data_IF_575415610055
#
_entry.id   IF_575415610055
#
_cell.length_a   1.000
_cell.length_b   1.000
_cell.length_c   1.000
_cell.angle_alpha   90.00
_cell.angle_beta   90.00
_cell.angle_gamma   90.00
#
_symmetry.space_group_name_H-M   'P 1'
#
loop_
_entity.id
_entity.type
_entity.pdbx_description
1 polymer ?
#
# COMPACT_ATOMS: atom_id res chain seq x y z
N UNK A 1 1.63 18.64 3.30
CA UNK A 1 1.16 18.79 4.88
C UNK A 1 -0.60 18.67 4.28
N UNK A 2 -1.03 18.18 5.54
CA UNK A 2 -2.14 17.67 5.67
C UNK A 2 -3.13 18.62 6.67
N UNK A 3 -4.14 18.89 5.90
CA UNK A 3 -5.47 19.67 6.84
C UNK A 3 -6.23 18.22 7.46
N UNK A 4 -6.70 18.72 8.86
CA UNK A 4 -7.88 17.83 9.07
C UNK A 4 -8.90 18.23 8.78
N UNK A 5 -9.89 17.15 8.05
CA UNK A 5 -11.37 17.87 7.60
C UNK A 5 -12.40 17.52 8.65
N UNK A 6 -12.57 16.04 8.62
CA UNK A 6 -13.75 15.00 10.02
C UNK A 6 -13.00 13.82 10.22
N UNK A 7 -13.49 13.45 11.41
CA UNK A 7 -13.75 12.26 12.04
C UNK A 7 -14.74 11.33 11.26
N UNK A 8 -14.16 10.18 10.88
CA UNK A 8 -15.33 9.46 9.92
C UNK A 8 -16.04 8.19 11.51
N UNK A 9 -14.96 7.69 11.99
CA UNK A 9 -15.28 5.79 12.64
C UNK A 9 -13.88 6.35 13.93
N UNK A 10 -14.65 5.85 14.86
CA UNK A 10 -13.53 5.41 15.82
C UNK A 10 -14.22 3.53 16.73
N UNK A 11 -13.17 3.33 16.91
CA UNK A 11 -13.58 1.57 17.07
C UNK A 11 -12.59 1.24 18.44
N UNK A 12 -13.07 0.54 19.69
CA UNK A 12 -12.15 0.25 20.46
C UNK A 12 -12.14 -1.64 20.19
N UNK A 13 -11.14 -1.97 20.28
CA UNK A 13 -10.75 -3.54 19.97
C UNK A 13 -10.37 -3.95 21.09
N UNK A 14 -10.75 -5.24 21.49
CA UNK A 14 -10.20 -5.79 22.91
C UNK A 14 -8.74 -6.26 22.83
N UNK A 15 -8.06 -5.96 23.22
CA UNK A 15 -6.57 -6.74 23.32
C UNK A 15 -5.51 -5.77 22.29
N UNK A 16 -6.26 -5.01 21.34
CA UNK A 16 -5.63 -4.27 20.15
C UNK A 16 -5.38 -2.96 20.51
N UNK A 17 -6.63 -2.17 21.04
CA UNK A 17 -6.55 -1.08 21.63
C UNK A 17 -7.49 0.31 20.59
N UNK A 18 -7.62 1.42 20.37
CA UNK A 18 -8.81 1.93 19.82
C UNK A 18 -8.42 2.36 18.31
N UNK A 19 -9.22 2.23 17.44
CA UNK A 19 -8.75 2.85 15.77
C UNK A 19 -9.33 3.32 15.27
N UNK A 20 -8.71 4.95 14.78
CA UNK A 20 -10.08 5.74 14.16
C UNK A 20 -9.43 5.96 13.28
N UNK A 21 -10.56 6.71 11.81
CA UNK A 21 -10.12 6.74 10.42
C UNK A 21 -10.77 8.41 10.55
N UNK A 22 -9.64 9.39 10.00
CA UNK A 22 -10.23 10.59 9.56
C UNK A 22 -9.47 11.18 8.11
N UNK A 23 -10.19 11.95 7.73
CA UNK A 23 -10.45 12.70 6.72
C UNK A 23 -9.67 13.28 6.63
N UNK A 24 -8.43 13.89 5.94
CA UNK A 24 -7.04 15.02 5.51
C UNK A 24 -7.32 15.31 3.95
N UNK A 25 -7.30 16.54 4.01
CA UNK A 25 -7.21 17.35 2.52
C UNK A 25 -5.35 17.68 2.25
N UNK A 26 -4.53 18.02 1.28
CA UNK A 26 -3.93 18.70 1.18
C UNK A 26 -4.06 20.40 1.04
N UNK A 27 -3.11 20.61 2.00
CA UNK A 27 -2.84 21.96 2.02
C UNK A 27 -3.33 22.53 1.07
N UNK A 28 -2.11 22.46 -0.19
CA UNK A 28 -2.19 23.04 -1.28
C UNK A 28 -3.29 22.66 -2.42
N UNK A 29 -3.38 22.02 -2.54
CA UNK A 29 -4.94 21.26 -2.98
C UNK A 29 -5.67 20.82 -2.37
N UNK A 30 -6.95 21.29 -2.16
CA UNK A 30 -7.85 20.60 -1.29
C UNK A 30 -8.79 19.62 -2.07
N UNK A 31 -8.92 19.76 -3.32
CA UNK A 31 -9.33 18.41 -3.89
C UNK A 31 -8.65 17.19 -3.52
N UNK A 32 -7.94 16.89 -3.07
CA UNK A 32 -6.43 15.75 -2.73
C UNK A 32 -6.85 15.74 -1.52
N UNK A 33 -8.13 14.59 -1.17
CA UNK A 33 -8.51 14.11 -0.32
C UNK A 33 -7.44 12.57 0.55
N UNK A 34 -7.57 12.48 1.45
CA UNK A 34 -6.94 11.64 2.23
C UNK A 34 -7.69 10.76 3.10
N UNK A 35 -8.12 9.48 3.17
CA UNK A 35 -8.12 9.12 4.56
C UNK A 35 -7.17 8.20 5.81
N UNK A 36 -6.52 8.93 6.63
CA UNK A 36 -6.18 8.34 7.69
C UNK A 36 -6.73 7.11 8.56
N UNK A 37 -5.95 6.03 8.46
CA UNK A 37 -5.99 5.20 9.68
C UNK A 37 -5.32 5.73 10.87
N UNK A 38 -5.42 5.46 12.33
CA UNK A 38 -4.90 5.86 13.33
C UNK A 38 -4.77 4.59 14.75
N UNK A 39 -3.84 4.28 15.17
CA UNK A 39 -3.80 2.64 16.21
C UNK A 39 -3.04 3.31 17.22
N UNK A 40 -4.26 3.59 18.21
CA UNK A 40 -3.78 3.40 19.74
C UNK A 40 -3.66 2.75 20.76
N UNK A 41 -3.23 2.63 21.43
CA UNK A 41 -2.76 1.79 22.58
C UNK A 41 -3.17 2.40 23.90
N UNK A 42 -4.18 1.94 25.01
CA UNK A 42 -3.70 2.41 26.31
C UNK A 42 -2.57 2.27 26.85
N UNK A 43 -1.82 3.56 27.40
CA UNK A 43 -1.17 3.50 28.50
C UNK A 43 -0.72 2.39 29.59
N UNK A 44 0.11 2.07 30.07
CA UNK A 44 -0.14 0.86 31.22
C UNK A 44 -0.18 1.75 32.50
N UNK A 45 -0.63 3.10 32.50
CA UNK A 45 -0.40 3.64 33.96
C UNK A 45 -1.03 5.24 33.12
N UNK A 46 -2.36 5.43 33.75
CA UNK A 46 -3.03 6.69 33.44
C UNK A 46 -4.10 6.06 32.15
N UNK A 47 -4.80 7.31 31.75
CA UNK A 47 -5.78 7.51 31.15
C UNK A 47 -5.52 8.17 29.75
N UNK A 48 -4.59 8.15 29.69
CA UNK A 48 -3.70 8.37 27.86
C UNK A 48 -3.38 7.38 27.17
N UNK A 49 -3.04 7.44 25.77
CA UNK A 49 -3.43 6.66 24.93
C UNK A 49 -1.76 7.29 23.69
N UNK A 50 -1.28 6.45 23.43
CA UNK A 50 -0.36 6.13 23.02
C UNK A 50 -0.70 6.20 21.34
N UNK A 51 -0.14 6.84 20.49
CA UNK A 51 -0.34 6.33 19.10
C UNK A 51 0.95 5.36 18.54
N UNK A 52 0.13 4.73 18.02
CA UNK A 52 1.11 3.81 17.75
C UNK A 52 1.35 3.20 16.03
N UNK A 53 0.86 3.69 15.13
CA UNK A 53 0.86 3.76 13.89
C UNK A 53 -0.51 4.87 13.32
N UNK A 54 0.30 4.92 11.95
CA UNK A 54 -0.81 6.19 11.15
C UNK A 54 -0.39 5.51 10.17
N UNK A 55 -1.79 5.15 8.95
CA UNK A 55 -1.48 4.42 8.00
C UNK A 55 -2.43 5.34 6.93
N UNK A 56 -2.21 5.32 5.61
CA UNK A 56 -2.72 5.89 5.07
C UNK A 56 -3.83 4.92 3.72
N UNK A 57 -4.96 5.23 4.37
CA UNK A 57 -6.11 3.96 4.17
C UNK A 57 -6.15 4.25 2.68
N UNK A 58 -6.79 6.09 2.42
CA UNK A 58 -7.27 6.01 0.82
C UNK A 58 -6.32 7.43 0.85
N UNK A 59 -5.90 7.45 -0.63
CA UNK A 59 -5.12 8.57 -1.25
C UNK A 59 -5.72 9.28 -2.50
N UNK A 60 -6.01 10.30 -2.78
CA UNK A 60 -5.84 11.12 -4.09
C UNK A 60 -5.11 9.99 -5.42
N UNK A 61 -5.99 9.63 -6.02
CA UNK A 61 -5.55 9.12 -7.97
C UNK A 61 -6.22 10.15 -8.87
N UNK A 62 -5.54 10.68 -9.47
CA UNK A 62 -5.99 11.59 -10.73
C UNK A 62 -6.89 10.79 -11.52
N UNK A 63 -8.12 11.93 -12.13
CA UNK A 63 -9.28 11.51 -12.63
C UNK A 63 -9.91 12.58 -13.52
N UNK A 64 -8.97 12.38 -14.85
CA UNK A 64 -9.54 13.93 -15.20
C UNK A 64 -8.78 15.16 -14.84
N UNK A 65 -9.66 16.21 -14.88
CA UNK A 65 -9.30 17.13 -13.90
C UNK A 65 -9.24 17.23 -12.10
N UNK A 66 -10.20 16.46 -12.05
CA UNK A 66 -10.50 16.42 -10.61
C UNK A 66 -8.93 15.13 -9.92
N UNK A 67 -9.56 14.60 -9.09
CA UNK A 67 -9.05 13.55 -8.26
C UNK A 67 -10.02 12.46 -7.50
N UNK A 68 -9.73 11.29 -7.74
CA UNK A 68 -10.81 10.18 -7.26
C UNK A 68 -9.92 9.58 -5.83
N UNK A 69 -10.84 9.45 -4.87
CA UNK A 69 -9.73 8.46 -3.59
C UNK A 69 -10.01 6.99 -3.87
N UNK A 70 -8.93 6.19 -3.98
CA UNK A 70 -8.68 5.00 -4.31
C UNK A 70 -8.17 4.74 -2.47
N UNK A 71 -8.81 3.67 -2.25
CA UNK A 71 -7.90 2.83 -1.43
C UNK A 71 -6.41 2.02 -1.58
N UNK A 72 -5.65 2.86 -0.62
CA UNK A 72 -4.04 2.23 -0.97
C UNK A 72 -3.80 1.13 0.22
N UNK A 73 -4.12 0.99 1.11
CA UNK A 73 -4.81 -0.32 2.18
C UNK A 73 -5.57 -1.00 2.29
N UNK A 74 -6.13 -2.38 2.53
CA UNK A 74 -7.47 -2.72 2.49
C UNK A 74 -7.60 -2.25 3.90
N UNK A 75 -9.22 -2.18 4.08
CA UNK A 75 -9.92 -2.19 5.14
C UNK A 75 -8.52 -3.37 6.46
N UNK A 76 -8.25 -2.85 7.20
CA UNK A 76 -7.45 -3.81 8.20
C UNK A 76 -8.65 -4.28 8.48
N UNK A 77 -8.22 -5.90 8.76
CA UNK A 77 -9.15 -7.01 9.49
C UNK A 77 -10.05 -6.09 10.89
N UNK A 78 -9.08 -5.82 11.73
CA UNK A 78 -9.98 -5.21 12.98
C UNK A 78 -10.61 -3.87 12.70
N UNK A 79 -10.80 -3.56 11.92
CA UNK A 79 -11.89 -2.30 11.66
C UNK A 79 -12.96 -3.14 11.23
N UNK A 80 -12.86 -4.44 10.36
CA UNK A 80 -14.11 -4.94 10.33
C UNK A 80 -14.97 -5.42 11.47
N UNK A 81 -16.82 -5.25 11.35
CA UNK A 81 -17.27 -6.15 12.44
C UNK A 81 -17.16 -7.38 12.99
N UNK A 82 -17.04 -8.44 14.40
CA UNK A 82 -16.11 -9.33 14.64
C UNK A 82 -17.30 -10.33 13.87
N UNK A 83 -18.36 -9.76 13.10
CA UNK A 83 -18.97 -11.04 12.22
C UNK A 83 -18.63 -10.66 11.05
N UNK A 84 -17.92 -10.02 10.34
CA UNK A 84 -16.99 -9.68 9.30
C UNK A 84 -15.68 -9.74 9.22
N UNK A 85 -15.19 -10.33 10.67
CA UNK A 85 -13.98 -10.51 10.31
C UNK A 85 -13.48 -11.65 9.31
N UNK A 86 -12.51 -12.06 8.59
CA UNK A 86 -12.41 -13.14 8.02
C UNK A 86 -11.72 -13.69 8.98
N UNK A 87 -12.96 -15.26 8.72
CA UNK A 87 -12.82 -16.42 9.31
C UNK A 87 -12.15 -17.28 8.80
N UNK A 88 -11.18 -16.86 7.57
CA UNK A 88 -9.90 -17.74 7.36
C UNK A 88 -8.60 -17.17 7.12
N UNK A 89 -8.00 -18.11 7.46
CA UNK A 89 -6.40 -17.79 7.50
C UNK A 89 -5.53 -16.94 6.16
N UNK A 90 -6.16 -17.11 4.90
CA UNK A 90 -5.62 -16.83 3.52
C UNK A 90 -6.28 -15.16 3.42
N UNK A 91 -7.33 -14.58 3.84
CA UNK A 91 -7.40 -13.21 4.21
C UNK A 91 -6.77 -12.37 4.98
N UNK A 92 -6.79 -13.42 6.04
CA UNK A 92 -5.30 -12.52 7.01
C UNK A 92 -4.09 -12.39 6.56
N UNK A 93 -3.74 -13.76 5.73
CA UNK A 93 -2.41 -14.04 5.00
C UNK A 93 -2.09 -13.02 4.10
N UNK A 94 -2.98 -12.35 3.05
CA UNK A 94 -3.12 -11.53 2.24
C UNK A 94 -2.87 -10.44 3.04
N UNK A 95 -3.49 -10.19 4.11
CA UNK A 95 -3.26 -8.65 4.70
C UNK A 95 -1.83 -8.42 5.47
N UNK A 96 -1.58 -9.66 5.73
CA UNK A 96 0.07 -9.91 6.43
C UNK A 96 1.00 -9.60 5.15
N UNK A 97 0.76 -9.87 4.00
CA UNK A 97 1.82 -9.55 2.69
C UNK A 97 1.61 -8.47 2.02
N UNK A 98 0.39 -7.77 2.09
CA UNK A 98 0.79 -6.23 2.21
C UNK A 98 1.13 -5.53 3.19
N UNK A 99 0.91 -5.92 4.60
CA UNK A 99 1.90 -4.91 5.49
C UNK A 99 3.43 -5.37 5.55
N UNK A 100 4.04 -6.70 5.21
CA UNK A 100 5.32 -6.62 5.02
C UNK A 100 5.41 -5.86 3.64
N UNK A 101 5.06 -5.53 2.73
CA UNK A 101 5.10 -4.80 1.29
C UNK A 101 5.62 -3.27 1.92
N UNK A 102 4.42 -2.73 2.09
CA UNK A 102 4.49 -1.50 3.04
C UNK A 102 5.19 -1.13 4.13
N UNK A 103 6.00 -1.95 5.02
CA UNK A 103 6.78 -2.22 6.49
C UNK A 103 8.33 -1.57 5.20
N UNK A 104 8.36 -2.76 3.77
CA UNK A 104 9.56 -2.42 3.64
C UNK A 104 9.88 -1.37 2.68
N UNK A 105 8.26 -0.76 2.01
CA UNK A 105 8.82 0.68 1.45
C UNK A 105 8.82 1.61 2.35
N UNK A 106 8.52 1.60 3.56
CA UNK A 106 8.66 2.65 4.80
C UNK A 106 10.49 2.56 5.28
N UNK A 107 10.60 1.37 5.24
CA UNK A 107 12.24 1.13 5.48
C UNK A 107 13.25 1.26 4.44
N UNK A 108 12.53 1.48 3.31
CA UNK A 108 13.60 1.53 2.12
C UNK A 108 13.40 3.07 1.27
N UNK A 109 12.37 4.01 2.05
CA UNK A 109 12.60 5.35 1.40
C UNK A 109 13.70 6.17 2.20
N UNK A 110 14.12 7.11 1.14
CA UNK A 110 14.68 8.36 1.51
C UNK A 110 14.32 9.38 2.10
N UNK A 111 15.19 10.32 2.95
CA UNK A 111 14.39 11.43 3.63
C UNK A 111 13.73 12.25 3.48
N UNK A 112 13.42 12.17 1.48
CA UNK A 112 11.94 12.91 1.17
C UNK A 112 11.23 11.94 1.25
N UNK A 113 11.16 11.16 1.86
CA UNK A 113 9.91 9.64 1.92
C UNK A 113 9.52 9.13 0.46
N UNK A 114 11.00 8.88 -0.31
CA UNK A 114 10.48 8.36 -1.52
C UNK A 114 11.30 7.33 -1.51
N UNK A 115 10.96 6.03 -2.58
CA UNK A 115 11.51 4.86 -3.07
C UNK A 115 11.99 5.02 -3.69
N UNK A 116 13.43 4.96 -3.99
CA UNK A 116 14.35 4.57 -5.13
C UNK A 116 14.84 2.79 -5.48
N UNK A 117 13.99 3.02 -6.59
CA UNK A 117 14.23 1.71 -7.52
C UNK A 117 15.38 1.75 -9.24
N UNK A 118 16.26 0.86 -9.06
CA UNK A 118 17.00 0.61 -10.55
C UNK A 118 16.44 0.20 -11.22
N UNK A 119 15.55 0.52 -12.34
CA UNK A 119 15.69 -0.03 -13.63
C UNK A 119 16.64 -0.58 -14.12
N UNK A 120 16.80 -2.16 -14.30
CA UNK A 120 17.95 -2.82 -14.55
C UNK A 120 18.15 -3.14 -16.09
N UNK A 121 17.36 -2.34 -16.89
CA UNK A 121 17.30 -2.53 -18.50
C UNK A 121 18.10 -0.81 -18.71
N UNK A 122 18.08 -0.07 -18.07
CA UNK A 122 18.36 1.70 -18.02
C UNK A 122 19.58 1.69 -17.48
N UNK A 123 19.35 1.01 -16.00
CA UNK A 123 20.73 1.59 -15.01
C UNK A 123 19.96 3.09 -14.36
N UNK A 124 18.98 3.69 -14.53
CA UNK A 124 18.32 4.55 -13.72
C UNK A 124 18.00 4.48 -12.93
N UNK A 125 18.21 5.35 -11.94
CA UNK A 125 17.20 5.44 -10.42
C UNK A 125 15.99 5.90 -10.76
N UNK A 126 15.01 5.45 -10.43
CA UNK A 126 13.94 6.23 -10.14
C UNK A 126 13.19 6.25 -8.98
N UNK A 127 12.62 7.60 -8.86
CA UNK A 127 12.36 7.62 -7.50
C UNK A 127 10.59 7.66 -7.63
N UNK A 128 10.13 6.91 -6.70
CA UNK A 128 8.82 6.48 -6.68
C UNK A 128 7.96 6.69 -5.61
N UNK A 129 7.15 7.32 -6.07
CA UNK A 129 6.02 7.71 -4.91
C UNK A 129 4.51 6.35 -4.34
N UNK A 130 4.60 5.67 -4.06
CA UNK A 130 3.48 4.68 -3.86
C UNK A 130 1.88 5.41 -3.98
N UNK A 131 1.12 4.59 -4.64
CA UNK A 131 0.10 5.00 -5.28
C UNK A 131 -1.13 3.90 -4.86
N UNK A 132 -0.68 2.92 -4.62
CA UNK A 132 -1.97 1.65 -4.34
C UNK A 132 -1.24 0.58 -4.36
N UNK A 133 -1.54 -0.94 -3.86
CA UNK A 133 -1.88 -2.02 -3.82
C UNK A 133 -2.38 -3.26 -4.77
N UNK A 134 -2.26 -3.32 -5.36
CA UNK A 134 -3.25 -4.64 -6.51
C UNK A 134 -3.82 -5.67 -5.23
N UNK A 135 -5.19 -5.60 -5.77
CA UNK A 135 -5.49 -7.07 -5.10
C UNK A 135 -6.23 -8.27 -6.17
N UNK A 136 -6.04 -9.13 -6.18
CA UNK A 136 -5.58 -9.90 -5.10
C UNK A 136 -4.54 -9.83 -4.98
N UNK A 137 -3.65 -10.31 -3.46
CA UNK A 137 -2.67 -10.88 -3.43
C UNK A 137 -2.64 -12.73 -4.25
N UNK A 138 -1.43 -12.62 -4.40
CA UNK A 138 -1.53 -13.89 -5.30
C UNK A 138 -0.08 -14.94 -4.08
N UNK A 139 0.05 -16.40 -4.67
CA UNK A 139 0.65 -17.19 -3.61
C UNK A 139 1.01 -18.15 -5.25
N UNK A 140 2.22 -17.73 -5.34
CA UNK A 140 3.27 -18.88 -6.02
C UNK A 140 3.50 -20.35 -5.90
N UNK A 141 2.14 -21.32 -6.38
CA UNK A 141 2.99 -22.52 -5.45
C UNK A 141 3.94 -23.26 -5.47
N UNK A 142 4.54 -23.23 -6.81
CA UNK A 142 5.89 -23.50 -7.62
C UNK A 142 7.02 -23.22 -6.79
N UNK A 143 7.11 -22.04 -6.54
CA UNK A 143 8.26 -21.47 -5.89
C UNK A 143 8.02 -21.12 -4.39
N UNK A 144 6.84 -21.26 -3.81
CA UNK A 144 6.62 -20.96 -2.47
C UNK A 144 6.53 -19.38 -2.06
N UNK A 145 6.38 -18.40 -2.51
CA UNK A 145 6.49 -16.99 -2.17
C UNK A 145 4.83 -17.02 -2.32
N UNK A 146 4.68 -15.47 -2.04
CA UNK A 146 3.44 -14.63 -1.72
C UNK A 146 3.92 -13.27 -3.11
N UNK A 147 2.90 -13.04 -3.41
CA UNK A 147 3.52 -11.92 -4.68
C UNK A 147 1.99 -10.77 -4.91
N UNK A 148 2.75 -9.57 -4.91
CA UNK A 148 1.28 -8.25 -5.09
C UNK A 148 2.28 -7.36 -6.28
N UNK A 149 1.45 -6.78 -7.30
CA UNK A 149 1.72 -6.12 -7.95
C UNK A 149 1.22 -4.61 -6.91
N UNK A 150 1.88 -3.63 -7.48
CA UNK A 150 1.75 -2.57 -6.20
C UNK A 150 1.72 -1.29 -7.58
N UNK A 151 0.96 0.04 -8.07
CA UNK A 151 1.19 1.07 -8.90
C UNK A 151 1.85 1.81 -7.55
N UNK A 152 3.32 2.07 -8.57
CA UNK A 152 4.08 3.78 -7.96
C UNK A 152 3.71 4.74 -8.91
N UNK A 153 4.54 5.87 -8.80
CA UNK A 153 3.82 7.15 -9.65
C UNK A 153 5.26 7.78 -9.22
N UNK A 154 6.11 8.15 -10.50
CA UNK A 154 7.67 9.10 -10.78
C UNK A 154 7.25 10.25 -9.93
N UNK A 155 8.25 10.34 -8.86
CA UNK A 155 8.00 11.91 -8.28
C UNK A 155 8.60 12.94 -9.17
N UNK A 156 7.24 13.73 -8.61
CA UNK A 156 7.02 15.57 -9.35
C UNK A 156 6.22 14.92 -10.64
N UNK A 157 6.07 13.46 -11.25
CA UNK A 157 5.26 13.28 -12.09
C UNK A 157 3.40 13.20 -11.92
N UNK A 158 2.32 13.39 -12.63
CA UNK A 158 0.68 13.21 -12.72
C UNK A 158 0.59 12.21 -12.90
N UNK A 159 1.51 11.83 -14.25
CA UNK A 159 0.63 10.77 -15.56
C UNK A 159 2.04 9.31 -15.52
N UNK A 160 2.97 9.43 -15.07
CA UNK A 160 4.12 8.75 -15.19
C UNK A 160 3.86 7.75 -14.11
N UNK A 161 3.17 6.44 -14.38
CA UNK A 161 3.03 5.15 -13.26
C UNK A 161 3.87 4.06 -13.64
N UNK A 162 4.46 3.32 -12.79
CA UNK A 162 5.11 2.04 -13.12
C UNK A 162 4.26 0.82 -12.06
N UNK A 163 4.20 0.06 -12.64
CA UNK A 163 3.63 -1.40 -12.07
C UNK A 163 5.43 -1.91 -11.70
N UNK A 164 4.84 -1.82 -9.82
CA UNK A 164 6.13 -2.52 -9.05
C UNK A 164 5.86 -3.80 -8.36
N UNK A 165 6.34 -5.13 -8.73
CA UNK A 165 6.30 -6.19 -8.32
C UNK A 165 7.43 -7.03 -7.19
N UNK A 166 6.30 -7.38 -6.12
CA UNK A 166 6.99 -7.45 -4.49
C UNK A 166 6.82 -9.33 -4.13
N UNK A 167 7.62 -9.99 -4.53
CA UNK A 167 7.58 -11.43 -4.26
C UNK A 167 8.37 -10.82 -1.78
N UNK A 168 7.28 -12.11 -1.52
CA UNK A 168 7.57 -11.85 -0.16
C UNK A 168 7.33 -13.69 0.68
N UNK A 169 8.52 -13.54 1.12
CA UNK A 169 8.51 -15.21 1.76
C UNK A 169 8.30 -15.01 3.14
N UNK A 170 7.99 -16.47 4.09
CA UNK A 170 7.50 -16.32 5.28
C UNK A 170 9.24 -16.95 5.62
N UNK A 171 9.87 -16.12 5.90
CA UNK A 171 11.10 -16.42 6.95
C UNK A 171 11.05 -16.20 8.39
N UNK A 172 11.45 -17.77 8.82
CA UNK A 172 11.48 -17.85 10.36
C UNK A 172 10.08 -17.31 10.97
N UNK A 173 8.93 -17.38 10.44
CA UNK A 173 7.44 -17.25 10.93
C UNK A 173 7.02 -15.29 10.55
N UNK A 174 8.14 -14.56 9.84
CA UNK A 174 7.45 -13.56 9.29
C UNK A 174 7.74 -13.42 7.69
N UNK A 175 6.70 -12.65 7.10
CA UNK A 175 6.92 -12.45 6.16
C UNK A 175 7.80 -10.85 5.92
N UNK A 176 8.60 -11.57 4.95
CA UNK A 176 9.10 -10.28 4.29
C UNK A 176 9.44 -10.48 2.40
N UNK A 177 9.57 -8.90 2.32
CA UNK A 177 9.87 -8.68 0.92
C UNK A 177 11.40 -9.59 0.32
N UNK A 178 11.25 -10.15 -0.44
CA UNK A 178 12.88 -11.25 -0.95
C UNK A 178 13.04 -10.10 -2.16
N UNK A 179 12.11 -10.30 -2.89
CA UNK A 179 12.58 -9.52 -4.35
C UNK A 179 11.61 -8.21 -4.87
N UNK A 180 12.03 -7.32 -5.48
CA UNK A 180 11.26 -6.74 -6.02
C UNK A 180 11.78 -5.74 -7.41
N UNK A 181 10.79 -6.29 -8.53
CA UNK A 181 10.93 -5.86 -9.94
C UNK A 181 10.20 -4.78 -10.48
N UNK A 182 10.80 -3.85 -11.44
CA UNK A 182 9.84 -3.08 -12.27
C UNK A 182 8.91 -4.08 -13.26
N UNK A 183 7.91 -3.88 -13.12
CA UNK A 183 7.15 -5.12 -13.90
C UNK A 183 6.59 -3.88 -15.24
N UNK A 184 5.89 -2.56 -15.30
CA UNK A 184 5.52 -2.20 -16.25
C UNK A 184 6.19 -0.46 -16.18
N UNK A 185 6.64 -0.11 -17.26
CA UNK A 185 7.23 1.58 -17.48
C UNK A 185 6.03 2.18 -17.90
N UNK A 186 6.15 3.42 -17.49
CA UNK A 186 5.36 4.50 -18.39
C UNK A 186 5.82 4.64 -19.49
N UNK A 187 4.97 4.81 -20.93
CA UNK A 187 5.70 4.93 -21.91
C UNK A 187 4.89 6.27 -22.80
N UNK A 188 5.28 7.09 -23.23
CA UNK A 188 5.01 8.39 -23.84
C UNK A 188 4.56 8.19 -25.43
N UNK A 189 2.90 8.03 -25.92
CA UNK A 189 2.65 7.65 -27.09
C UNK A 189 1.84 8.64 -27.26
N UNK A 190 2.44 9.53 -28.70
CA UNK A 190 1.53 11.35 -28.80
C UNK A 190 0.75 11.69 -27.91
N UNK A 191 1.98 11.66 -26.84
CA UNK A 191 1.68 12.62 -25.37
C UNK A 191 0.43 11.98 -24.50
N UNK A 192 0.05 10.78 -24.40
CA UNK A 192 -0.69 9.70 -23.71
C UNK A 192 0.06 9.18 -22.86
N UNK A 193 0.77 8.65 -21.67
CA UNK A 193 1.12 7.71 -20.92
C UNK A 193 0.68 6.33 -20.43
N UNK A 194 1.17 5.47 -21.39
CA UNK A 194 0.70 3.76 -21.39
C UNK A 194 1.55 3.06 -20.14
N UNK A 195 0.85 2.02 -19.52
CA UNK A 195 1.74 1.46 -19.32
C UNK A 195 2.51 0.10 -19.76
N UNK A 196 3.81 -0.04 -20.10
CA UNK A 196 4.51 -1.49 -20.99
C UNK A 196 4.82 -2.19 -20.00
N UNK A 197 4.70 -3.51 -20.04
CA UNK A 197 5.24 -4.60 -19.26
C UNK A 197 6.74 -4.94 -19.92
N UNK A 198 6.82 -4.98 -19.24
CA UNK A 198 9.15 -5.52 -18.84
C UNK A 198 8.82 -6.81 -19.29
N UNK A 199 8.28 -8.00 -18.82
CA UNK A 199 7.97 -9.36 -18.46
C UNK A 199 6.04 -9.69 -18.62
N UNK A 200 5.99 -11.26 -18.57
CA UNK A 200 4.42 -11.50 -18.65
C UNK A 200 4.98 -12.59 -17.62
N UNK A 201 3.50 -12.84 -17.02
CA UNK A 201 3.14 -13.86 -16.41
C UNK A 201 3.42 -15.68 -16.89
N UNK A 202 3.07 -15.53 -18.07
CA UNK A 202 2.08 -16.33 -18.63
C UNK A 202 2.99 -17.87 -18.49
N UNK A 203 4.08 -18.06 -18.05
CA UNK A 203 4.37 -19.74 -17.11
C UNK A 203 4.67 -19.81 -15.68
N UNK A 204 3.51 -18.85 -15.09
CA UNK A 204 3.50 -18.50 -13.65
C UNK A 204 2.39 -19.29 -12.75
N UNK A 205 1.77 -20.64 -12.55
CA UNK A 205 1.30 -20.80 -11.35
C UNK A 205 0.70 -20.34 -10.52
N UNK A 206 -0.32 -19.65 -10.78
CA UNK A 206 -0.76 -18.84 -9.29
C UNK A 206 -2.05 -19.36 -8.67
N UNK A 207 -2.03 -19.43 -7.20
CA UNK A 207 -3.18 -19.05 -6.32
C UNK A 207 -3.77 -17.55 -6.29
N UNK A 208 -4.94 -17.81 -6.08
CA UNK A 208 -5.44 -16.23 -5.42
C UNK A 208 -5.55 -16.59 -3.95
N UNK A 209 -4.81 -15.73 -2.99
CA UNK A 209 -4.94 -16.10 -1.65
C UNK A 209 -5.92 -14.46 -1.55
N UNK A 210 -6.71 -14.62 -1.25
CA UNK A 210 -8.05 -13.98 -0.48
C UNK A 210 -7.94 -13.23 0.84
#
# INVERSE_FOLDING_TARGET
NLVYEKMRVIRGMKGYGWFANAIFHDKEDPRKQYALDFWFKPQREGDSLDLIDIRVQKGPKRDGDGYTMITRLPVAWWWLPVQEHPGDMEVVRAWHVMSAIHNFIAENKNDDGVLELEDPKTGETIPLEFVEMHQPVRYLKKDGHYFACTDFRRTGSTDEYYDVDFWVDEKTGRLKVSDVKIHKVPVNEDGVWIQVPRYTFEDMDFEITQ
#
